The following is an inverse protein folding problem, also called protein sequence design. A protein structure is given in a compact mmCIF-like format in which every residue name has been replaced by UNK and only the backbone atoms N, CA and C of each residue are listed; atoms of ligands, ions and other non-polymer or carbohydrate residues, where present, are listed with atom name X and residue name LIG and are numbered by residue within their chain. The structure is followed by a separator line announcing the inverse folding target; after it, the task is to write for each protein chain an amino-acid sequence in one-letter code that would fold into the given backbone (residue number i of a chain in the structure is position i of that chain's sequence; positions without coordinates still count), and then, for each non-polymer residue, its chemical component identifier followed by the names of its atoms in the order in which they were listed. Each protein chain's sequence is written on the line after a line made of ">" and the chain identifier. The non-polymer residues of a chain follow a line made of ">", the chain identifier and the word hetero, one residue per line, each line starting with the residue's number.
data_IF_382869464918
#
_entry.id   IF_382869464918
#
_cell.length_a   1.000
_cell.length_b   1.000
_cell.length_c   1.000
_cell.angle_alpha   90.00
_cell.angle_beta   90.00
_cell.angle_gamma   90.00
#
_symmetry.space_group_name_H-M   'P 1'
#
loop_
_entity.id
_entity.type
_entity.pdbx_description
1 polymer ?
#
# COMPACT_ATOMS: atom_id res chain seq x y z
N UNK A 1 -37.67 -8.60 -26.21
CA UNK A 1 -37.60 -9.09 -25.19
C UNK A 1 -35.85 -8.97 -25.25
N UNK A 2 -35.67 -7.65 -25.40
CA UNK A 2 -34.24 -6.75 -25.89
C UNK A 2 -33.11 -7.16 -24.98
N UNK A 3 -32.62 -7.70 -25.06
CA UNK A 3 -31.20 -8.27 -24.28
C UNK A 3 -29.84 -7.40 -24.71
N UNK A 4 -30.24 -5.99 -23.62
CA UNK A 4 -28.88 -4.93 -23.49
C UNK A 4 -28.10 -5.43 -22.46
N UNK A 5 -27.06 -6.27 -23.36
CA UNK A 5 -26.00 -6.48 -22.86
C UNK A 5 -25.16 -4.93 -23.02
N UNK A 6 -25.15 -4.31 -21.98
CA UNK A 6 -24.12 -3.04 -21.40
C UNK A 6 -22.95 -3.42 -21.59
N UNK A 7 -22.36 -3.18 -22.82
CA UNK A 7 -20.83 -3.11 -22.94
C UNK A 7 -20.49 -1.99 -21.85
N UNK A 8 -19.54 -1.68 -21.10
CA UNK A 8 -19.07 -0.74 -20.43
C UNK A 8 -17.63 -1.21 -20.70
N UNK A 9 -16.96 -1.06 -22.02
CA UNK A 9 -15.75 -0.97 -21.41
C UNK A 9 -14.44 -0.75 -20.73
N UNK A 10 -14.14 -1.48 -20.28
CA UNK A 10 -12.79 -1.17 -18.45
C UNK A 10 -11.53 -2.00 -19.70
N UNK A 11 -10.83 -0.94 -20.45
CA UNK A 11 -9.86 -1.40 -20.72
C UNK A 11 -8.64 -2.35 -19.53
N UNK A 12 -8.88 -3.70 -19.74
CA UNK A 12 -7.97 -4.26 -18.55
C UNK A 12 -7.01 -4.21 -19.15
N UNK A 13 -6.23 -3.45 -18.62
CA UNK A 13 -4.95 -2.81 -18.49
C UNK A 13 -4.22 -4.01 -17.52
N UNK A 14 -3.94 -5.32 -17.38
CA UNK A 14 -3.65 -6.43 -16.76
C UNK A 14 -2.21 -5.89 -16.27
N UNK A 15 -2.37 -5.00 -15.19
CA UNK A 15 -1.12 -5.15 -14.25
C UNK A 15 -0.57 -5.79 -14.70
N UNK A 16 0.58 -6.89 -14.35
CA UNK A 16 1.13 -8.41 -14.10
C UNK A 16 0.70 -7.68 -12.44
N UNK A 17 0.16 -8.91 -12.06
CA UNK A 17 0.25 -8.63 -10.33
C UNK A 17 1.42 -8.57 -10.00
N UNK A 18 2.30 -7.12 -9.58
CA UNK A 18 3.68 -8.10 -8.87
C UNK A 18 3.27 -8.49 -7.61
N UNK A 19 4.07 -9.12 -7.16
CA UNK A 19 4.35 -9.68 -5.73
C UNK A 19 4.61 -8.65 -4.70
N UNK A 20 3.92 -8.70 -3.43
CA UNK A 20 3.53 -7.67 -2.73
C UNK A 20 5.56 -7.78 -2.29
N UNK A 21 6.41 -8.36 -2.02
CA UNK A 21 7.59 -8.40 -1.26
C UNK A 21 8.55 -7.64 -2.56
N UNK A 22 8.33 -7.30 -3.86
CA UNK A 22 8.98 -7.10 -4.64
C UNK A 22 8.87 -5.55 -5.31
N UNK A 23 7.42 -5.28 -4.51
CA UNK A 23 6.89 -3.74 -4.67
C UNK A 23 7.98 -2.62 -3.47
N UNK A 24 8.70 -1.78 -4.81
CA UNK A 24 9.16 -0.33 -3.82
C UNK A 24 8.42 0.06 -2.91
N UNK A 25 6.97 0.12 -3.15
CA UNK A 25 6.17 1.18 -1.95
C UNK A 25 4.94 0.24 -2.26
N UNK A 26 4.37 0.01 -0.82
CA UNK A 26 3.18 -0.70 -0.47
C UNK A 26 2.44 0.43 -0.25
N UNK A 27 0.79 0.21 -0.35
CA UNK A 27 -0.22 0.99 0.45
C UNK A 27 -0.39 0.39 1.71
N UNK A 28 -1.35 1.02 2.61
CA UNK A 28 -1.64 0.71 4.10
C UNK A 28 -2.19 -1.22 3.62
N UNK A 29 -2.87 -1.74 2.71
CA UNK A 29 -3.75 -2.81 2.73
C UNK A 29 -2.28 -3.72 2.55
N UNK A 30 -1.61 -3.35 2.00
CA UNK A 30 -0.02 -4.07 1.35
C UNK A 30 0.62 -4.33 2.59
N UNK A 31 1.12 -3.39 3.29
CA UNK A 31 1.92 -3.48 4.33
C UNK A 31 1.09 -3.96 5.60
N UNK A 32 -0.06 -3.88 5.57
CA UNK A 32 -0.92 -4.73 6.58
C UNK A 32 -0.93 -6.33 5.97
N UNK A 33 -0.64 -6.88 5.12
CA UNK A 33 -0.43 -8.28 4.78
C UNK A 33 0.67 -8.62 4.66
N UNK A 34 2.09 -7.62 4.10
CA UNK A 34 3.40 -7.95 4.53
C UNK A 34 4.01 -7.92 5.53
N UNK A 35 3.32 -7.33 6.94
CA UNK A 35 4.01 -7.11 8.55
C UNK A 35 3.02 -7.75 9.11
N UNK A 36 1.85 -7.97 9.08
CA UNK A 36 0.77 -7.96 10.03
C UNK A 36 0.63 -6.97 11.08
N UNK A 37 1.36 -6.13 10.68
CA UNK A 37 0.75 -4.37 11.96
C UNK A 37 -0.79 -4.42 11.55
N UNK A 38 -1.44 -4.16 11.99
CA UNK A 38 -2.93 -3.73 11.86
C UNK A 38 -2.96 -1.94 11.26
N UNK A 39 -4.12 -2.04 10.70
CA UNK A 39 -4.47 -0.99 9.35
C UNK A 39 -4.15 0.56 10.35
N UNK A 40 -4.78 0.99 11.01
CA UNK A 40 -4.97 1.48 12.09
C UNK A 40 -3.88 1.66 12.89
N UNK A 41 -2.53 0.80 13.39
CA UNK A 41 -1.99 1.40 13.72
C UNK A 41 -1.09 2.29 12.59
N UNK A 42 -0.66 1.53 11.68
CA UNK A 42 0.12 1.98 10.55
C UNK A 42 -0.70 3.25 9.88
N UNK A 43 -1.96 3.47 10.14
CA UNK A 43 -2.30 4.68 10.00
C UNK A 43 -1.75 5.86 11.07
N UNK A 44 -1.79 5.54 12.70
CA UNK A 44 -0.69 6.25 13.63
C UNK A 44 0.78 6.45 13.33
N UNK A 45 1.27 5.30 12.80
CA UNK A 45 2.92 6.05 12.25
C UNK A 45 3.24 6.37 10.82
N UNK A 46 2.08 6.37 10.01
CA UNK A 46 2.32 7.50 9.05
C UNK A 46 1.81 8.72 9.27
N UNK A 47 1.12 8.86 10.36
CA UNK A 47 0.59 10.42 10.37
C UNK A 47 1.74 11.50 10.88
N UNK A 48 2.99 11.38 11.43
CA UNK A 48 4.00 11.71 11.15
C UNK A 48 4.28 12.73 10.40
N UNK A 49 4.55 14.11 10.83
CA UNK A 49 5.27 14.83 9.10
C UNK A 49 5.96 14.77 8.97
N UNK A 50 7.13 14.42 9.36
CA UNK A 50 8.47 13.98 8.68
C UNK A 50 9.03 12.47 8.68
N UNK A 51 7.74 11.07 9.04
CA UNK A 51 8.06 9.86 8.73
C UNK A 51 8.52 9.58 7.26
N UNK A 52 10.08 8.74 7.34
CA UNK A 52 10.80 8.69 6.76
C UNK A 52 10.59 7.69 5.46
N UNK A 53 10.04 6.74 5.95
CA UNK A 53 9.07 5.80 5.08
C UNK A 53 7.93 6.27 4.72
N UNK A 54 7.34 7.69 4.65
CA UNK A 54 5.61 7.43 3.95
C UNK A 54 6.17 8.36 2.36
N UNK A 55 5.76 8.44 1.75
CA UNK A 55 5.54 8.98 0.23
C UNK A 55 4.19 9.09 0.29
N UNK A 56 4.21 10.59 -0.24
CA UNK A 56 2.89 11.28 -0.66
C UNK A 56 2.55 11.33 -2.02
N UNK A 57 1.51 10.44 -2.45
CA UNK A 57 1.28 10.67 -3.91
C UNK A 57 0.04 11.34 -4.13
N UNK A 58 -0.18 12.61 -3.73
CA UNK A 58 -1.67 13.51 -3.98
C UNK A 58 -1.76 13.13 -2.30
N UNK A 59 -3.18 12.64 -2.17
CA UNK A 59 -4.19 12.70 -1.00
C UNK A 59 -3.62 11.24 -0.64
N UNK A 60 -2.96 10.18 -1.47
CA UNK A 60 -3.11 9.12 -0.95
C UNK A 60 -1.54 8.93 -0.27
N UNK A 61 -1.13 8.16 0.86
CA UNK A 61 -0.13 7.79 1.48
C UNK A 61 0.23 6.24 1.08
N UNK A 62 1.88 6.21 0.70
CA UNK A 62 2.37 5.09 0.01
C UNK A 62 3.33 5.07 1.36
N UNK A 63 4.04 3.78 1.67
CA UNK A 63 4.80 2.87 2.78
C UNK A 63 6.48 2.66 1.46
N UNK A 64 7.32 3.23 1.89
CA UNK A 64 8.63 2.75 1.20
C UNK A 64 8.83 2.05 1.93
N UNK A 65 9.02 0.14 1.11
CA UNK A 65 8.89 -0.69 1.76
C UNK A 65 10.17 -1.13 2.47
N UNK A 66 11.87 -0.17 1.61
CA UNK A 66 13.14 -0.88 2.59
C UNK A 66 12.98 0.08 3.57
N UNK A 67 12.81 1.26 3.46
CA UNK A 67 12.98 2.06 4.96
C UNK A 67 11.78 1.83 5.65
N UNK A 68 10.99 1.29 5.57
CA UNK A 68 9.94 0.58 6.69
C UNK A 68 10.38 -0.69 7.29
N UNK A 69 11.46 -1.76 6.39
CA UNK A 69 11.96 -2.81 6.93
C UNK A 69 13.02 -3.01 7.80
N UNK A 70 13.93 -1.90 6.95
CA UNK A 70 14.71 -1.21 8.30
C UNK A 70 14.45 -0.12 9.86
N UNK A 71 13.46 0.01 9.87
CA UNK A 71 12.92 0.81 11.08
C UNK A 71 12.38 0.00 11.56
N UNK A 72 11.49 -1.19 11.30
CA UNK A 72 10.69 -2.58 12.21
C UNK A 72 12.13 -2.96 12.72
N UNK A 73 13.09 -3.41 12.00
CA UNK A 73 13.86 -3.72 12.26
C UNK A 73 14.56 -3.47 13.55
N UNK A 74 14.54 -2.14 13.75
CA UNK A 74 15.19 -1.52 14.77
C UNK A 74 14.11 -1.36 15.76
N UNK A 75 13.00 -1.46 15.67
CA UNK A 75 12.14 -1.26 16.88
C UNK A 75 11.58 -2.80 17.40
N UNK A 76 11.77 -2.39 18.68
CA UNK A 76 11.56 -3.37 20.09
C UNK A 76 10.29 -4.00 19.68
N UNK A 77 9.38 -2.87 20.09
CA UNK A 77 7.75 -2.85 20.09
C UNK A 77 7.05 -1.17 19.51
N UNK A 78 6.56 -2.04 18.55
CA UNK A 78 5.43 -0.70 18.04
C UNK A 78 3.73 -0.45 18.40
#
# INVERSE_FOLDING_TARGET
>A
MDNKLTETGSSNRRVAAVPIWIKPYLTIEEAAEYTGIGRDKLYEMTSLADCPFVLWVGNRRMIKRRIFDEYIEQMYSI
#
